data_IF_043029833453
#
_entry.id   IF_043029833453
#
_cell.length_a   1.000
_cell.length_b   1.000
_cell.length_c   1.000
_cell.angle_alpha   90.00
_cell.angle_beta   90.00
_cell.angle_gamma   90.00
#
_symmetry.space_group_name_H-M   'P 1'
#
loop_
_entity.id
_entity.type
_entity.pdbx_description
1 polymer ?
#
# COMPACT_ATOMS: atom_id res chain seq x y z
N UNK A 1 -12.35 16.34 -6.46
CA UNK A 1 -13.05 15.71 -5.26
C UNK A 1 -14.45 15.84 -4.36
N UNK A 2 -13.95 16.36 -3.47
CA UNK A 2 -14.45 17.22 -2.22
C UNK A 2 -15.47 18.38 -3.18
N UNK A 3 -15.13 19.30 -4.49
CA UNK A 3 -16.14 19.85 -4.50
C UNK A 3 -17.02 19.50 -5.62
N UNK A 4 -16.53 18.09 -5.78
CA UNK A 4 -17.80 17.51 -6.77
C UNK A 4 -18.34 16.56 -6.18
N UNK A 5 -18.53 16.46 -4.18
CA UNK A 5 -19.17 16.11 -3.35
C UNK A 5 -19.61 14.35 -3.60
N UNK A 6 -18.33 13.86 -4.21
CA UNK A 6 -18.10 12.81 -4.84
C UNK A 6 -17.08 11.93 -4.89
N UNK A 7 -16.37 10.76 -4.05
CA UNK A 7 -15.06 10.20 -4.49
C UNK A 7 -14.62 9.25 -3.54
N UNK A 8 -13.81 8.14 -4.16
CA UNK A 8 -12.88 7.19 -3.32
C UNK A 8 -11.66 7.36 -3.58
N UNK A 9 -10.60 7.10 -2.48
CA UNK A 9 -9.39 7.16 -2.34
C UNK A 9 -9.16 6.15 -2.34
N UNK A 10 -8.48 4.88 -2.81
CA UNK A 10 -8.11 3.58 -1.27
C UNK A 10 -6.57 3.88 -1.85
N UNK A 11 -5.81 3.19 -0.87
CA UNK A 11 -3.98 3.19 -0.68
C UNK A 11 -3.71 1.40 -0.52
N UNK A 12 -2.84 1.11 -0.64
CA UNK A 12 -2.54 -0.58 -0.83
C UNK A 12 -1.37 -0.24 0.69
N UNK A 13 -1.95 -0.50 1.54
CA UNK A 13 -0.79 -1.19 2.78
C UNK A 13 -0.33 -2.45 2.68
N UNK A 14 -0.45 -3.53 3.63
CA UNK A 14 -0.29 -4.54 3.94
C UNK A 14 -0.45 -5.29 5.08
N UNK A 15 -0.85 -6.21 5.26
CA UNK A 15 -1.01 -7.08 6.51
C UNK A 15 -0.13 -6.32 7.86
N UNK A 16 1.43 -6.21 7.38
CA UNK A 16 2.50 -5.58 7.93
C UNK A 16 2.28 -4.14 8.50
N UNK A 17 0.94 -3.56 7.48
CA UNK A 17 0.42 -2.04 8.45
C UNK A 17 -0.36 -2.40 9.55
N UNK A 18 -1.00 -3.43 10.29
CA UNK A 18 -1.70 -4.23 11.16
C UNK A 18 -1.27 -4.89 12.60
N UNK A 19 0.09 -5.29 12.01
CA UNK A 19 0.71 -6.46 12.87
C UNK A 19 2.50 -6.54 12.33
N UNK A 20 2.95 -7.20 13.99
CA UNK A 20 4.27 -6.77 13.13
C UNK A 20 5.61 -7.81 12.29
N UNK A 21 6.11 -7.89 11.81
CA UNK A 21 6.90 -9.21 11.44
C UNK A 21 8.69 -9.03 11.31
N UNK A 22 9.12 -10.41 12.20
CA UNK A 22 10.11 -9.87 12.72
C UNK A 22 11.35 -9.82 11.05
N UNK A 23 12.33 -9.13 11.40
CA UNK A 23 13.18 -8.29 10.11
C UNK A 23 12.90 -7.75 9.10
N UNK A 24 11.50 -7.03 9.74
CA UNK A 24 10.89 -6.21 8.12
C UNK A 24 10.57 -4.65 8.66
N UNK A 25 11.23 -4.77 10.00
CA UNK A 25 10.63 -3.28 10.61
C UNK A 25 10.61 -2.24 9.84
N UNK A 26 11.26 -1.79 8.47
CA UNK A 26 11.00 -0.31 7.95
C UNK A 26 9.71 -0.43 6.98
N UNK A 27 9.59 -1.90 6.68
CA UNK A 27 8.09 -1.86 6.04
C UNK A 27 7.27 -2.26 7.19
N UNK A 28 7.08 -2.69 8.04
CA UNK A 28 5.98 -2.83 9.13
C UNK A 28 5.91 -1.02 9.64
N UNK A 29 6.85 -0.37 10.08
CA UNK A 29 6.53 1.46 9.93
C UNK A 29 5.92 2.16 9.21
N UNK A 30 6.71 1.45 7.76
CA UNK A 30 5.77 2.57 6.25
C UNK A 30 4.54 2.45 6.45
N UNK A 31 4.38 0.43 6.52
CA UNK A 31 2.71 0.51 6.54
C UNK A 31 1.94 1.39 7.51
N UNK A 32 2.25 0.70 8.78
CA UNK A 32 1.66 1.69 9.63
C UNK A 32 1.47 3.10 9.47
N UNK A 33 2.51 3.78 9.09
CA UNK A 33 2.30 4.82 8.50
C UNK A 33 1.19 5.35 7.76
N UNK A 34 1.23 4.33 6.56
CA UNK A 34 0.16 4.46 5.48
C UNK A 34 -1.13 4.29 5.81
N UNK A 35 -1.45 3.75 6.71
CA UNK A 35 -2.75 2.79 7.58
C UNK A 35 -2.77 4.25 8.54
N UNK A 36 -2.26 4.88 9.70
CA UNK A 36 -2.37 5.98 10.04
C UNK A 36 -2.86 7.06 9.24
N UNK A 37 -2.26 7.39 8.17
CA UNK A 37 -2.88 8.59 7.06
C UNK A 37 -3.87 8.40 6.52
N UNK A 38 -4.35 6.92 6.25
CA UNK A 38 -5.34 7.03 5.53
C UNK A 38 -6.61 6.80 6.62
N UNK A 39 -6.52 6.89 7.26
CA UNK A 39 -7.59 7.12 8.64
C UNK A 39 -7.58 8.41 9.24
N UNK A 40 -6.48 9.11 9.27
CA UNK A 40 -6.49 10.66 9.25
C UNK A 40 -6.70 11.31 8.16
N UNK A 41 -6.84 10.97 7.02
CA UNK A 41 -7.63 11.58 5.80
C UNK A 41 -8.95 11.35 5.72
N UNK A 42 -9.33 9.84 6.15
CA UNK A 42 -11.06 9.59 6.37
C UNK A 42 -11.59 10.67 7.13
N UNK A 43 -11.18 11.28 8.00
CA UNK A 43 -11.86 11.77 9.18
C UNK A 43 -11.41 13.55 8.52
N UNK A 44 -10.95 13.74 8.19
CA UNK A 44 -10.46 15.22 7.20
C UNK A 44 -11.50 15.70 6.22
N UNK A 45 -11.65 14.17 5.91
CA UNK A 45 -12.63 14.31 3.83
C UNK A 45 -14.30 14.17 5.03
N UNK A 46 -14.50 13.72 5.94
CA UNK A 46 -15.47 12.84 6.75
C UNK A 46 -16.65 14.14 6.26
N UNK A 47 -17.64 13.64 5.90
CA UNK A 47 -19.04 14.47 5.68
C UNK A 47 -18.92 15.37 4.18
N UNK A 48 -17.95 15.08 3.09
CA UNK A 48 -17.55 15.83 2.02
C UNK A 48 -18.62 15.02 1.08
N UNK A 49 -18.43 13.38 1.14
CA UNK A 49 -19.25 12.62 0.01
C UNK A 49 -18.01 12.13 -0.39
N UNK A 50 -16.84 12.36 -0.18
CA UNK A 50 -15.20 11.48 -0.29
C UNK A 50 -15.04 10.19 0.91
N UNK A 51 -14.94 9.32 0.27
CA UNK A 51 -14.17 8.51 1.44
C UNK A 51 -12.87 7.73 1.21
N UNK A 52 -12.03 7.75 2.21
CA UNK A 52 -10.43 7.31 1.91
C UNK A 52 -10.41 6.08 2.76
N UNK A 53 -9.76 5.23 2.01
CA UNK A 53 -9.79 3.79 2.36
C UNK A 53 -8.33 2.93 1.97
N UNK A 54 -8.35 2.15 3.36
CA UNK A 54 -7.11 0.98 3.21
C UNK A 54 -7.19 -0.59 2.61
N UNK A 55 -6.28 -0.84 1.49
CA UNK A 55 -6.75 -2.53 1.35
C UNK A 55 -4.80 -2.80 2.35
N UNK A 56 -5.43 -4.23 2.91
CA UNK A 56 -4.60 -4.97 3.77
C UNK A 56 -4.21 -6.34 2.80
N UNK A 57 -3.26 -6.42 2.07
CA UNK A 57 -2.98 -7.82 1.36
C UNK A 57 -1.87 -8.76 1.99
N UNK A 58 -2.16 -9.79 2.55
CA UNK A 58 -1.46 -10.83 3.02
C UNK A 58 -0.38 -11.48 1.79
N UNK A 59 0.76 -12.09 1.66
CA UNK A 59 1.56 -12.35 0.39
C UNK A 59 0.77 -13.01 -0.21
N UNK A 60 0.53 -12.62 -1.61
CA UNK A 60 -0.19 -12.85 -2.68
C UNK A 60 0.91 -13.32 -3.89
N UNK A 61 0.50 -14.55 -4.86
CA UNK A 61 1.18 -15.00 -5.65
C UNK A 61 1.48 -13.96 -6.70
N UNK A 62 2.19 -13.12 -6.41
CA UNK A 62 3.15 -11.97 -7.24
C UNK A 62 3.87 -12.36 -7.70
N UNK A 63 4.76 -11.56 -8.94
CA UNK A 63 6.21 -11.65 -9.21
C UNK A 63 7.01 -11.21 -8.35
N UNK A 64 6.76 -9.83 -7.63
CA UNK A 64 7.78 -9.83 -6.34
C UNK A 64 7.69 -10.80 -5.24
N UNK A 65 6.25 -11.35 -5.01
CA UNK A 65 6.68 -12.36 -3.80
C UNK A 65 7.32 -13.50 -4.23
N UNK A 66 7.42 -13.84 -5.48
CA UNK A 66 8.16 -14.96 -5.94
C UNK A 66 9.86 -14.35 -5.56
N UNK A 67 9.88 -13.49 -6.36
CA UNK A 67 11.52 -12.76 -6.27
C UNK A 67 11.83 -12.74 -4.89
N UNK A 68 11.09 -12.47 -3.53
CA UNK A 68 11.35 -11.95 -2.30
C UNK A 68 11.91 -14.04 -1.77
N UNK A 69 10.58 -14.71 -2.46
CA UNK A 69 10.94 -16.40 -1.78
C UNK A 69 12.22 -16.85 -2.49
N UNK A 70 12.35 -16.37 -3.77
CA UNK A 70 13.93 -16.89 -4.53
C UNK A 70 14.99 -16.06 -3.86
N UNK A 71 14.87 -15.24 -2.60
CA UNK A 71 16.20 -14.62 -1.77
C UNK A 71 16.77 -13.60 -2.75
N UNK A 72 16.07 -13.16 -4.08
CA UNK A 72 16.33 -12.44 -4.87
C UNK A 72 15.87 -10.63 -4.24
N UNK A 73 16.68 -10.21 -3.68
CA UNK A 73 16.27 -9.06 -2.98
C UNK A 73 16.27 -7.67 -4.20
N UNK A 74 15.42 -7.97 -4.83
CA UNK A 74 15.00 -6.82 -5.81
C UNK A 74 14.73 -5.41 -5.09
N UNK A 75 15.73 -4.53 -4.46
CA UNK A 75 15.52 -3.89 -3.93
C UNK A 75 14.84 -2.07 -4.75
N UNK A 76 14.02 -2.44 -5.53
CA UNK A 76 13.59 -0.86 -7.02
C UNK A 76 14.19 -1.36 -8.12
N UNK A 77 14.57 -2.99 -8.28
CA UNK A 77 14.82 -2.75 -10.09
C UNK A 77 13.46 -2.14 -10.84
N UNK A 78 13.75 -0.74 -11.68
CA UNK A 78 12.69 -0.40 -12.07
C UNK A 78 11.33 -0.61 -12.99
N UNK A 79 10.58 -0.51 -13.25
CA UNK A 79 9.76 -1.14 -13.89
C UNK A 79 10.06 -0.59 -15.51
N UNK A 80 11.14 -1.59 -15.81
CA UNK A 80 11.47 -1.45 -17.32
C UNK A 80 11.36 -2.29 -18.08
N UNK A 81 9.70 -2.84 -19.07
CA UNK A 81 9.68 -3.29 -19.38
C UNK A 81 10.36 -3.43 -21.16
N UNK A 82 11.45 -4.54 -21.38
CA UNK A 82 11.72 -4.11 -22.90
C UNK A 82 10.78 -3.96 -23.64
N UNK A 83 10.83 -2.73 -24.34
CA UNK A 83 10.24 -2.51 -25.59
C UNK A 83 10.68 -3.36 -26.58
N UNK A 84 9.94 -4.59 -26.36
CA UNK A 84 9.74 -5.28 -28.08
C UNK A 84 9.70 -4.73 -29.04
N UNK A 85 10.06 -3.90 -30.72
CA UNK A 85 9.78 -3.78 -31.25
C UNK A 85 9.24 -4.80 -31.88
#
# INVERSE_FOLDING_TARGET
>A
MIEQGRGTVITTSSVAGLDGAPGLSPSVASKHGVAGLTRSAALEVAGTGVRVDSIHPSPVNTRMMRSIEAGAVDAGAPFVRPMST
#
